data_IF_098667524659
#
_entry.id   IF_098667524659
#
_cell.length_a   1.000
_cell.length_b   1.000
_cell.length_c   1.000
_cell.angle_alpha   90.00
_cell.angle_beta   90.00
_cell.angle_gamma   90.00
#
_symmetry.space_group_name_H-M   'P 1'
#
loop_
_entity.id
_entity.type
_entity.pdbx_description
1 polymer ?
#
# COMPACT_ATOMS: atom_id res chain seq x y z
N UNK A 1 -13.45 -1.10 -9.08
CA UNK A 1 -13.99 -0.60 -8.52
C UNK A 1 -13.57 1.04 -8.44
N UNK A 2 -14.66 2.01 -8.69
CA UNK A 2 -14.35 3.40 -9.11
C UNK A 2 -13.53 4.29 -8.27
N UNK A 3 -12.29 4.80 -7.92
CA UNK A 3 -12.23 5.27 -6.87
C UNK A 3 -12.46 6.75 -6.81
N UNK A 4 -12.95 7.41 -7.91
CA UNK A 4 -13.74 8.73 -7.47
C UNK A 4 -14.80 8.64 -6.84
N UNK A 5 -15.87 7.48 -6.69
CA UNK A 5 -17.08 6.86 -6.16
C UNK A 5 -16.91 6.96 -4.47
N UNK A 6 -15.38 6.40 -4.11
CA UNK A 6 -15.26 6.08 -2.73
C UNK A 6 -14.35 7.63 -2.11
N UNK A 7 -14.20 9.09 -3.26
CA UNK A 7 -13.68 10.04 -2.61
C UNK A 7 -14.64 11.00 -2.13
N UNK A 8 -15.82 10.97 -3.12
CA UNK A 8 -17.14 11.54 -2.40
C UNK A 8 -17.89 11.25 -1.13
N UNK A 9 -17.64 9.84 -0.75
CA UNK A 9 -18.45 9.23 0.45
C UNK A 9 -17.50 9.61 1.63
N UNK A 10 -15.91 9.44 1.87
CA UNK A 10 -15.52 9.56 2.84
C UNK A 10 -15.66 11.63 3.30
N UNK A 11 -16.05 12.77 2.26
CA UNK A 11 -15.90 14.17 2.64
C UNK A 11 -17.05 14.28 2.93
N UNK A 12 -18.25 13.22 2.44
CA UNK A 12 -19.72 13.40 3.00
C UNK A 12 -19.63 13.29 4.60
N UNK A 13 -18.71 12.14 5.08
CA UNK A 13 -19.15 11.62 6.36
C UNK A 13 -18.00 12.90 7.61
N UNK A 14 -16.91 13.09 6.65
CA UNK A 14 -16.22 14.75 7.72
C UNK A 14 -17.00 15.40 7.70
N UNK A 15 -17.82 15.87 6.95
CA UNK A 15 -18.56 17.17 6.54
C UNK A 15 -20.03 16.78 7.55
N UNK A 16 -20.39 15.52 7.65
CA UNK A 16 -21.82 14.96 8.47
C UNK A 16 -21.48 15.08 10.19
N UNK A 17 -19.91 15.24 10.19
CA UNK A 17 -20.12 14.88 11.89
C UNK A 17 -19.66 13.56 12.23
N UNK A 18 -19.50 12.35 11.82
CA UNK A 18 -19.75 11.55 12.26
C UNK A 18 -17.94 11.14 12.81
N UNK A 19 -18.22 10.30 14.06
CA UNK A 19 -17.03 9.98 15.00
C UNK A 19 -16.07 8.94 13.69
N UNK A 20 -14.99 9.15 13.46
CA UNK A 20 -14.04 8.99 12.25
C UNK A 20 -13.60 7.88 13.61
N UNK A 21 -13.64 6.46 12.67
CA UNK A 21 -12.76 5.70 13.42
C UNK A 21 -11.48 5.79 13.06
N UNK A 22 -10.42 5.24 14.22
CA UNK A 22 -9.11 5.62 14.10
C UNK A 22 -8.91 4.77 13.14
N UNK A 23 -9.00 3.40 12.51
CA UNK A 23 -8.71 2.57 11.43
C UNK A 23 -9.00 3.50 9.97
N UNK A 24 -9.84 4.29 9.80
CA UNK A 24 -10.32 4.54 8.29
C UNK A 24 -9.37 5.92 8.52
N UNK A 25 -9.12 6.29 9.90
CA UNK A 25 -7.99 7.86 9.82
C UNK A 25 -6.51 7.10 9.74
N UNK A 26 -6.41 5.99 9.95
CA UNK A 26 -5.14 5.34 9.48
C UNK A 26 -5.06 5.16 7.88
N UNK A 27 -6.02 4.82 7.38
CA UNK A 27 -5.65 4.30 5.98
C UNK A 27 -6.10 5.54 5.37
N UNK A 28 -7.05 6.46 5.61
CA UNK A 28 -6.63 7.90 5.02
C UNK A 28 -5.04 8.56 4.69
N UNK A 29 -4.42 9.12 6.02
CA UNK A 29 -3.19 8.54 6.47
C UNK A 29 -2.13 8.12 5.17
N UNK A 30 -2.28 6.97 5.10
CA UNK A 30 -1.45 5.40 4.01
C UNK A 30 -1.97 6.34 2.79
N UNK A 31 -2.76 6.01 2.23
CA UNK A 31 -3.66 6.55 0.78
C UNK A 31 -3.13 8.21 0.45
N UNK A 32 -3.13 9.17 1.66
CA UNK A 32 -2.38 10.79 1.29
C UNK A 32 -0.84 10.31 1.07
N UNK A 33 -0.17 9.95 2.11
CA UNK A 33 1.01 9.42 1.54
C UNK A 33 1.56 8.66 0.28
N UNK A 34 0.76 7.31 0.09
CA UNK A 34 0.70 6.93 -0.93
C UNK A 34 0.61 7.63 -2.78
N UNK A 35 -0.07 8.64 -2.40
CA UNK A 35 -0.85 9.43 -3.65
C UNK A 35 0.15 10.47 -3.94
N UNK A 36 0.94 10.81 -2.39
CA UNK A 36 1.78 12.28 -2.66
C UNK A 36 3.29 11.34 -2.96
N UNK A 37 3.43 10.35 -2.47
CA UNK A 37 5.02 9.47 -2.98
C UNK A 37 4.47 8.86 -4.54
N UNK A 38 3.51 8.64 -5.11
CA UNK A 38 3.31 8.39 -7.00
C UNK A 38 3.59 9.38 -7.37
N UNK A 39 3.02 10.92 -6.97
CA UNK A 39 3.31 12.06 -7.71
C UNK A 39 4.48 12.46 -8.04
N UNK A 40 5.36 12.47 -6.55
CA UNK A 40 6.69 12.74 -6.48
C UNK A 40 7.82 11.59 -7.59
N UNK A 41 7.27 9.94 -7.69
CA UNK A 41 8.45 9.20 -8.02
C UNK A 41 7.89 9.01 -9.82
N UNK A 42 6.68 9.68 -10.14
CA UNK A 42 6.70 9.33 -11.20
C UNK A 42 7.37 9.49 -12.65
N UNK A 43 8.24 10.34 -12.15
CA UNK A 43 9.56 11.33 -13.58
C UNK A 43 10.82 10.00 -13.08
N UNK A 44 11.09 9.45 -12.04
CA UNK A 44 12.11 9.50 -11.59
C UNK A 44 12.66 7.56 -11.47
N UNK A 45 13.48 7.35 -11.48
CA UNK A 45 13.75 5.53 -12.18
C UNK A 45 13.25 4.71 -10.43
N UNK A 46 13.49 3.42 -10.67
CA UNK A 46 13.09 2.72 -9.46
C UNK A 46 14.10 2.71 -8.17
N UNK A 47 15.44 3.00 -8.62
CA UNK A 47 16.13 3.07 -7.64
C UNK A 47 16.08 4.11 -6.83
N UNK A 48 15.69 5.70 -7.31
CA UNK A 48 15.82 6.98 -6.67
C UNK A 48 14.09 6.74 -6.44
N UNK A 49 13.39 6.45 -6.61
CA UNK A 49 11.86 6.33 -5.92
C UNK A 49 12.43 5.26 -4.58
N UNK A 50 12.98 4.92 -4.53
CA UNK A 50 13.19 4.27 -2.89
C UNK A 50 14.39 5.22 -1.86
N UNK A 51 14.69 6.26 -2.40
CA UNK A 51 15.34 7.68 -1.76
C UNK A 51 14.64 9.00 -1.77
N UNK A 52 13.11 8.53 -1.70
CA UNK A 52 12.36 9.77 -1.49
C UNK A 52 11.64 10.07 0.30
N UNK A 53 11.92 10.90 0.79
CA UNK A 53 11.49 11.21 2.59
C UNK A 53 9.35 10.38 2.48
N UNK A 54 9.25 10.47 1.68
CA UNK A 54 7.49 9.99 1.93
C UNK A 54 7.38 8.76 1.84
N UNK A 55 8.15 7.89 0.82
CA UNK A 55 8.33 6.44 1.73
C UNK A 55 8.76 6.16 2.71
N UNK A 56 9.99 7.38 3.49
CA UNK A 56 10.66 6.83 4.76
C UNK A 56 9.45 7.08 5.92
N UNK A 57 8.22 8.19 5.53
CA UNK A 57 6.59 7.93 6.16
C UNK A 57 6.46 7.28 6.14
N UNK A 58 5.98 6.08 5.33
CA UNK A 58 5.14 5.14 5.09
C UNK A 58 6.11 4.28 5.80
N UNK A 59 6.77 3.91 5.74
CA UNK A 59 7.89 2.76 6.62
C UNK A 59 7.43 2.90 8.33
N UNK A 60 7.49 4.48 8.28
CA UNK A 60 7.51 4.87 9.91
C UNK A 60 6.41 4.28 10.11
N UNK A 61 5.47 4.25 9.55
CA UNK A 61 4.19 3.50 10.53
C UNK A 61 3.59 2.36 10.70
N UNK A 62 4.84 1.82 10.26
CA UNK A 62 5.00 0.38 11.05
C UNK A 62 4.59 -0.97 10.10
N UNK A 63 4.12 -2.42 10.87
CA UNK A 63 3.17 -3.34 10.25
C UNK A 63 2.11 -3.35 9.83
N UNK A 64 1.35 -1.99 10.57
CA UNK A 64 -0.05 -1.77 10.51
C UNK A 64 -0.53 -1.54 9.15
N UNK A 65 0.55 -0.72 8.04
CA UNK A 65 0.16 -0.15 7.00
C UNK A 65 -0.08 -1.96 5.61
N UNK A 66 0.53 -2.83 5.96
CA UNK A 66 1.27 -4.21 5.67
C UNK A 66 -0.21 -4.45 4.75
N UNK A 67 -1.70 -4.77 5.58
CA UNK A 67 -2.81 -5.12 5.02
C UNK A 67 -3.04 -4.26 3.70
N UNK A 68 -2.87 -2.75 3.87
CA UNK A 68 -3.73 -1.77 2.44
C UNK A 68 -2.18 -1.81 1.74
N UNK A 69 -1.50 -2.31 1.34
CA UNK A 69 0.23 -2.40 0.37
C UNK A 69 -0.05 -3.77 -0.20
N UNK A 70 -0.91 -4.74 0.73
CA UNK A 70 -1.39 -6.11 -0.14
C UNK A 70 -2.70 -5.80 -1.10
N UNK A 71 -3.07 -4.93 -0.42
CA UNK A 71 -4.54 -4.31 -1.35
C UNK A 71 -4.24 -3.52 -2.29
N UNK A 72 -2.57 -2.79 -2.57
CA UNK A 72 -2.42 -1.84 -3.79
C UNK A 72 -2.29 -2.84 -4.51
N UNK A 73 -1.65 -4.14 -4.24
CA UNK A 73 -0.69 -5.08 -5.05
C UNK A 73 -2.43 -5.96 -5.71
N UNK A 74 -3.24 -6.39 -5.17
CA UNK A 74 -4.78 -6.86 -5.47
C UNK A 74 -5.23 -5.74 -6.68
N UNK A 75 -4.93 -4.36 -6.80
CA UNK A 75 -5.42 -3.34 -7.56
C UNK A 75 -4.54 -3.39 -8.63
N UNK A 76 -3.31 -4.02 -8.58
CA UNK A 76 -2.28 -4.11 -9.95
C UNK A 76 -0.69 -2.98 -9.49
N UNK A 77 -1.24 -2.08 -8.48
CA UNK A 77 0.00 -1.75 -7.90
C UNK A 77 1.75 -2.46 -7.65
N UNK A 78 2.20 -2.59 -8.75
CA UNK A 78 3.55 -3.83 -8.10
C UNK A 78 4.58 -3.09 -7.97
N UNK A 79 4.75 -2.12 -6.75
CA UNK A 79 5.55 -1.43 -6.58
C UNK A 79 6.27 -1.57 -5.01
N UNK A 80 4.86 -2.20 -3.96
CA UNK A 80 4.96 -1.74 -2.67
C UNK A 80 6.31 -3.59 -2.41
N UNK A 81 6.89 -4.62 -3.63
CA UNK A 81 7.90 -5.20 -2.55
C UNK A 81 8.76 -5.18 -1.65
N UNK A 82 9.51 -3.81 -1.80
CA UNK A 82 10.57 -3.80 -0.93
C UNK A 82 10.12 -3.18 0.34
N UNK A 83 9.10 -2.43 0.30
CA UNK A 83 8.10 -1.82 1.46
C UNK A 83 7.82 -3.16 2.59
N UNK A 84 6.78 -4.28 2.05
CA UNK A 84 6.12 -5.22 2.57
C UNK A 84 7.83 -6.29 2.67
N UNK A 85 8.26 -6.46 1.97
CA UNK A 85 9.86 -7.20 2.68
C UNK A 85 10.44 -6.21 3.91
N UNK A 86 10.61 -5.49 4.07
CA UNK A 86 11.43 -4.55 5.14
C UNK A 86 10.34 -4.42 6.35
N UNK A 87 9.16 -4.45 6.13
CA UNK A 87 8.14 -4.50 6.87
C UNK A 87 7.83 -5.81 7.92
N UNK A 88 7.75 -6.48 6.79
CA UNK A 88 6.97 -8.04 7.44
C UNK A 88 8.15 -9.00 7.85
N UNK A 89 9.66 -8.62 7.34
CA UNK A 89 11.12 -9.52 7.42
C UNK A 89 10.82 -10.78 6.57
N UNK A 90 9.41 -11.15 5.88
CA UNK A 90 9.26 -11.89 5.40
C UNK A 90 9.48 -11.97 3.25
N UNK A 91 9.88 -12.82 2.84
CA UNK A 91 10.13 -12.68 1.34
C UNK A 91 9.02 -13.88 0.53
N UNK A 92 8.09 -14.17 0.06
CA UNK A 92 7.22 -14.92 0.06
C UNK A 92 7.31 -15.34 -1.45
N UNK A 93 8.21 -14.47 -2.40
CA UNK A 93 8.96 -14.63 -3.41
C UNK A 93 9.06 -15.79 -4.23
N UNK A 94 8.96 -16.74 -4.99
CA UNK A 94 9.36 -17.73 -5.48
C UNK A 94 10.03 -17.29 -6.07
N UNK A 95 11.56 -18.14 -6.29
CA UNK A 95 12.91 -17.70 -7.32
C UNK A 95 12.27 -17.85 -8.49
N UNK A 96 11.40 -18.51 -9.44
CA UNK A 96 10.75 -18.26 -10.59
C UNK A 96 10.19 -17.31 -11.08
N UNK A 97 9.73 -16.49 -9.92
CA UNK A 97 8.87 -15.26 -10.18
C UNK A 97 9.29 -13.73 -10.25
N UNK A 98 10.66 -14.15 -9.84
CA UNK A 98 11.41 -13.21 -9.48
C UNK A 98 11.72 -12.24 -11.33
N UNK A 99 11.28 -10.91 -11.28
CA UNK A 99 11.67 -10.25 -12.52
C UNK A 99 10.11 -10.61 -13.24
N UNK A 100 9.26 -10.95 -12.69
CA UNK A 100 7.81 -11.06 -12.92
C UNK A 100 6.88 -10.19 -12.03
N UNK A 101 6.19 -8.62 -12.24
CA UNK A 101 5.95 -8.58 -10.92
C UNK A 101 4.30 -8.63 -11.10
N UNK A 102 3.55 -9.50 -12.09
CA UNK A 102 1.82 -10.13 -11.26
C UNK A 102 2.49 -11.07 -10.57
N UNK A 103 3.37 -12.35 -11.05
CA UNK A 103 3.52 -13.35 -10.10
C UNK A 103 4.14 -13.04 -9.03
N UNK A 104 5.08 -12.15 -8.70
CA UNK A 104 5.50 -11.83 -7.69
C UNK A 104 4.58 -11.05 -6.56
N UNK A 105 3.26 -10.04 -7.19
CA UNK A 105 2.10 -10.05 -6.26
C UNK A 105 1.43 -10.61 -5.80
N UNK A 106 1.22 -12.10 -6.55
CA UNK A 106 0.38 -13.17 -6.24
C UNK A 106 1.07 -13.78 -5.28
N UNK A 107 2.20 -14.13 -5.17
CA UNK A 107 3.13 -14.48 -4.14
C UNK A 107 2.54 -14.22 -2.72
N UNK A 108 3.10 -12.72 -2.75
CA UNK A 108 2.24 -11.66 -1.54
C UNK A 108 0.74 -11.54 -1.35
N UNK A 109 0.40 -11.50 -2.24
CA UNK A 109 -0.89 -11.90 -1.61
C UNK A 109 -1.67 -13.23 -1.06
N UNK A 110 -1.14 -14.00 -1.70
CA UNK A 110 -1.31 -15.35 -0.50
C UNK A 110 -0.48 -15.71 0.57
N UNK A 111 0.48 -15.46 0.29
CA UNK A 111 0.86 -15.09 1.93
C UNK A 111 0.37 -14.21 3.12
N UNK A 112 -0.64 -12.85 2.41
CA UNK A 112 -1.54 -12.72 3.27
C UNK A 112 -2.77 -12.95 3.52
N UNK A 113 -2.85 -14.01 2.72
CA UNK A 113 -4.12 -14.93 3.05
C UNK A 113 -3.64 -15.92 4.11
N UNK A 114 -2.66 -16.54 4.06
CA UNK A 114 -2.01 -17.38 5.03
C UNK A 114 -1.87 -16.57 6.47
N UNK A 115 -1.86 -15.50 6.40
CA UNK A 115 -1.74 -14.44 7.65
C UNK A 115 -2.33 -13.67 8.31
N UNK A 116 -3.98 -14.22 7.51
CA UNK A 116 -5.33 -13.41 7.85
C UNK A 116 -5.22 -12.00 7.54
N UNK A 117 -4.31 -11.13 6.69
CA UNK A 117 -3.91 -10.31 6.26
C UNK A 117 -5.11 -9.27 5.62
N UNK A 118 -5.78 -10.45 4.52
CA UNK A 118 -6.86 -9.90 3.60
C UNK A 118 -8.28 -10.03 4.18
N UNK A 119 -8.82 -9.02 4.37
CA UNK A 119 -9.74 -8.55 5.13
C UNK A 119 -11.31 -8.39 3.84
#
# INVERSE_FOLDING_TARGET
MDILKDKENWIIKISAGENIDDTLLFEIKFKLLAAQWYEEIKYFSFARQRENETYFHLLAMGKSIVPFMIQELVRGKNVWFAALQKLTQDNPVKKEHIGKPDLMANDWIEWAKTKNLLW
#
